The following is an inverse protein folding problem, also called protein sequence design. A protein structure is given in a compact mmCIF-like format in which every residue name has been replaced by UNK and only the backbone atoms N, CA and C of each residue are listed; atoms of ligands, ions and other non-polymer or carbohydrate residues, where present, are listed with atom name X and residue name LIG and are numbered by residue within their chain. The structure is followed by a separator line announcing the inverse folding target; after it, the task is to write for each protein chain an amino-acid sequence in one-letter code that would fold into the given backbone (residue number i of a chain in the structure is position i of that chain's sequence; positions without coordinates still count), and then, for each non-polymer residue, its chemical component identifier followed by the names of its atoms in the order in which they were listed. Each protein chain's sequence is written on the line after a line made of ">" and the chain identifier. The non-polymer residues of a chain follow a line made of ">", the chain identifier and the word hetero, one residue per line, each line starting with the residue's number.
data_IF_226097754111
#
_entry.id   IF_226097754111
#
_cell.length_a   1.000
_cell.length_b   1.000
_cell.length_c   1.000
_cell.angle_alpha   90.00
_cell.angle_beta   90.00
_cell.angle_gamma   90.00
#
_symmetry.space_group_name_H-M   'P 1'
#
loop_
_entity.id
_entity.type
_entity.pdbx_description
1 polymer ?
#
# COMPACT_ATOMS: atom_id res chain seq x y z
N UNK A 1 -5.78 -0.51 -6.29
CA UNK A 1 -6.20 -1.50 -5.19
C UNK A 1 -5.04 -2.90 -5.83
N UNK A 2 -4.52 -3.25 -4.56
CA UNK A 2 -3.76 -4.21 -5.05
C UNK A 2 -4.49 -5.67 -3.59
N UNK A 3 -3.93 -6.95 -4.19
CA UNK A 3 -4.04 -7.95 -2.96
C UNK A 3 -3.06 -9.19 -2.93
N UNK A 4 -2.77 -9.57 -1.51
CA UNK A 4 -1.38 -10.52 -1.33
C UNK A 4 -2.63 -11.39 -1.13
N UNK A 5 -2.27 -12.60 -1.66
CA UNK A 5 -2.99 -14.10 -1.70
C UNK A 5 -2.50 -15.01 -1.10
N UNK A 6 -2.91 -15.71 0.25
CA UNK A 6 -2.66 -17.07 1.05
C UNK A 6 -3.55 -18.16 0.73
N UNK A 7 -2.92 -18.64 -0.45
CA UNK A 7 -3.77 -20.00 -1.28
C UNK A 7 -3.81 -21.16 -0.24
N UNK A 8 -2.85 -20.94 0.54
CA UNK A 8 -2.85 -22.21 1.59
C UNK A 8 -3.89 -22.21 2.44
N UNK A 9 -4.04 -21.00 3.25
CA UNK A 9 -5.06 -20.10 4.42
C UNK A 9 -6.17 -20.39 3.75
N UNK A 10 -6.30 -19.74 2.47
CA UNK A 10 -7.88 -19.40 2.16
C UNK A 10 -8.06 -17.98 1.83
N UNK A 11 -7.08 -17.02 2.21
CA UNK A 11 -7.47 -15.73 2.51
C UNK A 11 -6.67 -14.69 1.42
N UNK A 12 -7.28 -13.64 1.85
CA UNK A 12 -6.57 -12.65 1.12
C UNK A 12 -6.23 -11.04 1.59
N UNK A 13 -5.29 -10.58 1.30
CA UNK A 13 -5.09 -9.43 2.45
C UNK A 13 -5.49 -7.89 1.03
N UNK A 14 -6.54 -7.66 1.13
CA UNK A 14 -6.77 -6.36 -0.04
C UNK A 14 -5.78 -4.56 0.64
N UNK A 15 -4.83 -4.36 0.02
CA UNK A 15 -4.91 -3.25 0.00
C UNK A 15 -5.31 -1.83 -1.03
N UNK A 16 -5.90 -0.67 -0.09
CA UNK A 16 -6.14 -0.08 -1.12
C UNK A 16 -5.84 1.60 -0.78
N UNK A 17 -5.47 2.42 -1.36
CA UNK A 17 -4.65 3.84 -1.19
C UNK A 17 -5.42 4.50 -2.17
N UNK A 18 -5.52 5.90 -1.94
CA UNK A 18 -5.36 6.79 -3.41
C UNK A 18 -4.38 6.90 -4.23
N UNK A 19 -4.82 6.85 -5.91
CA UNK A 19 -3.96 6.83 -6.45
C UNK A 19 -3.31 8.32 -7.21
N UNK A 20 -4.35 9.47 -6.43
CA UNK A 20 -3.96 10.98 -6.40
C UNK A 20 -2.86 11.31 -5.33
N UNK A 21 -2.91 10.60 -4.14
CA UNK A 21 -2.11 10.91 -3.13
C UNK A 21 -0.51 10.07 -3.13
N UNK A 22 -0.85 9.17 -4.43
CA UNK A 22 0.76 8.25 -4.50
C UNK A 22 1.19 8.14 -6.26
N UNK A 23 2.02 9.04 -6.12
CA UNK A 23 2.91 8.67 -7.58
C UNK A 23 3.61 7.50 -7.87
N UNK A 24 4.15 6.68 -6.49
CA UNK A 24 4.59 5.79 -6.89
C UNK A 24 4.17 4.60 -5.85
N UNK A 25 3.86 3.47 -6.25
CA UNK A 25 3.89 2.15 -5.78
C UNK A 25 4.82 0.56 -5.83
N UNK A 26 5.42 0.46 -5.15
CA UNK A 26 6.37 -0.51 -5.27
C UNK A 26 5.89 -1.36 -4.35
N UNK A 27 6.22 -3.06 -4.47
CA UNK A 27 6.13 -4.10 -4.03
C UNK A 27 7.47 -4.91 -4.21
N UNK A 28 7.94 -5.22 -2.86
CA UNK A 28 9.07 -5.80 -2.71
C UNK A 28 9.07 -7.27 -1.54
N UNK A 29 9.32 -8.42 -2.45
CA UNK A 29 9.83 -9.57 -2.24
C UNK A 29 10.65 -9.65 -1.63
N UNK A 30 10.89 -10.40 -0.34
CA UNK A 30 11.99 -11.16 0.26
C UNK A 30 11.60 -12.33 1.09
N UNK A 31 12.73 -12.86 1.48
CA UNK A 31 12.25 -14.79 2.18
C UNK A 31 11.31 -14.28 2.82
N UNK A 32 10.16 -14.29 3.34
CA UNK A 32 8.94 -14.38 4.11
C UNK A 32 8.38 -12.91 4.68
N UNK A 33 8.95 -12.07 3.48
CA UNK A 33 8.41 -10.73 3.60
C UNK A 33 7.72 -9.95 2.77
N UNK A 34 6.30 -9.63 2.55
CA UNK A 34 6.05 -8.62 1.07
C UNK A 34 6.11 -7.35 1.71
N UNK A 35 6.78 -6.70 1.43
CA UNK A 35 6.41 -5.02 1.67
C UNK A 35 5.85 -4.13 0.32
N UNK A 36 4.89 -3.25 1.24
CA UNK A 36 4.46 -2.13 0.29
C UNK A 36 4.96 -1.11 0.61
N UNK A 37 5.53 -0.26 -0.53
CA UNK A 37 6.09 1.22 0.01
C UNK A 37 5.16 2.07 -1.14
N UNK A 38 4.66 3.15 -0.70
CA UNK A 38 4.12 4.44 -1.30
C UNK A 38 4.49 5.55 -1.18
N UNK A 39 4.83 6.12 -2.27
CA UNK A 39 5.70 7.03 -2.10
C UNK A 39 4.59 8.57 -3.16
N UNK A 40 4.38 9.67 -2.57
CA UNK A 40 3.70 10.29 -3.11
C UNK A 40 4.82 11.56 -3.59
N UNK A 41 4.86 12.40 -4.79
CA UNK A 41 5.63 13.38 -5.38
C UNK A 41 6.12 14.38 -4.52
N UNK A 42 7.32 14.51 -4.97
CA UNK A 42 8.63 14.69 -4.35
C UNK A 42 8.20 16.27 -4.18
N UNK A 43 7.92 16.80 -3.19
CA UNK A 43 7.53 18.40 -2.93
C UNK A 43 8.46 19.30 -1.45
N UNK A 44 8.72 20.05 -1.36
CA UNK A 44 9.18 20.90 -0.07
C UNK A 44 7.71 20.77 0.63
N UNK A 45 8.23 19.93 1.87
CA UNK A 45 7.06 19.57 3.19
C UNK A 45 7.37 21.14 4.15
N UNK A 46 5.59 21.78 4.24
CA UNK A 46 5.71 22.80 5.15
C UNK A 46 4.80 22.27 6.15
N UNK A 47 4.18 22.66 6.95
CA UNK A 47 2.72 22.51 8.08
C UNK A 47 1.75 23.09 7.79
N UNK A 48 1.93 23.59 7.08
CA UNK A 48 0.56 24.26 5.74
C UNK A 48 0.12 23.02 4.94
N UNK A 49 0.70 22.28 4.44
CA UNK A 49 0.76 21.39 3.12
C UNK A 49 1.34 20.10 3.55
N UNK A 50 0.50 19.28 4.27
CA UNK A 50 1.33 18.25 5.18
C UNK A 50 1.42 17.13 3.60
N UNK A 51 2.13 16.11 3.40
CA UNK A 51 2.13 15.03 2.74
C UNK A 51 0.81 13.95 3.51
N UNK A 52 0.26 13.51 2.29
CA UNK A 52 -1.05 12.93 3.05
C UNK A 52 -1.00 11.66 2.26
N UNK A 53 -0.75 10.33 2.90
CA UNK A 53 -1.15 9.19 2.18
C UNK A 53 -1.55 8.33 2.64
N UNK A 54 -2.88 8.26 2.41
CA UNK A 54 -3.99 7.47 3.27
C UNK A 54 -3.83 5.89 2.62
N UNK A 55 -4.18 5.01 3.40
CA UNK A 55 -3.83 3.64 3.45
C UNK A 55 -4.94 2.53 4.03
N UNK A 56 -5.58 1.34 3.27
CA UNK A 56 -6.42 0.75 4.32
C UNK A 56 -5.82 -0.82 3.81
N UNK A 57 -6.42 -1.34 4.96
CA UNK A 57 -6.21 -2.84 4.59
C UNK A 57 -7.65 -3.89 4.88
N UNK A 58 -7.95 -4.43 4.07
CA UNK A 58 -9.34 -5.64 4.73
C UNK A 58 -8.69 -7.27 4.35
N UNK A 59 -8.96 -7.99 5.67
CA UNK A 59 -8.98 -9.61 5.11
C UNK A 59 -10.27 -9.79 4.58
N UNK A 60 -9.93 -10.32 3.69
CA UNK A 60 -10.94 -11.88 3.19
C UNK A 60 -11.20 -12.83 3.13
N UNK A 61 -11.90 -13.94 3.02
CA UNK A 61 -11.68 -15.18 2.61
C UNK A 61 -11.84 -15.13 1.16
N UNK A 62 -11.25 -16.65 0.65
CA UNK A 62 -11.25 -16.25 -0.50
C UNK A 62 -11.85 -18.24 -1.27
#
# INVERSE_FOLDING_TARGET
>A
EWMLVDRRAGFGLVNRFDKDDVQKCMIRWRTGICNLELFSAERPVSKDAPLQISHEYEVISL
#
